data_IF_295626505323
#
_entry.id   IF_295626505323
#
_cell.length_a   1.000
_cell.length_b   1.000
_cell.length_c   1.000
_cell.angle_alpha   90.00
_cell.angle_beta   90.00
_cell.angle_gamma   90.00
#
_symmetry.space_group_name_H-M   'P 1'
#
loop_
_entity.id
_entity.type
_entity.pdbx_description
1 polymer ?
#
# COMPACT_ATOMS: atom_id res chain seq x y z
N UNK A 1 -17.28 -37.17 15.50
CA UNK A 1 -18.48 -37.43 14.76
C UNK A 1 -18.90 -36.03 13.88
N UNK A 2 -18.95 -36.56 12.16
CA UNK A 2 -18.72 -35.51 10.79
C UNK A 2 -19.84 -34.90 10.72
N UNK A 3 -20.14 -34.08 10.32
CA UNK A 3 -21.21 -33.23 9.58
C UNK A 3 -21.08 -32.51 8.70
N UNK A 4 -21.08 -32.96 7.44
CA UNK A 4 -21.29 -32.45 6.31
C UNK A 4 -22.81 -32.32 5.45
N UNK A 5 -22.95 -30.58 5.42
CA UNK A 5 -24.26 -30.65 4.64
C UNK A 5 -23.27 -29.02 4.06
N UNK A 6 -23.17 -29.34 2.61
CA UNK A 6 -23.59 -28.72 1.68
C UNK A 6 -24.80 -28.58 1.14
N UNK A 7 -24.97 -26.65 0.64
CA UNK A 7 -26.12 -26.78 0.56
C UNK A 7 -25.83 -25.45 -0.94
N UNK A 8 -25.60 -25.76 -2.27
CA UNK A 8 -25.62 -25.42 -3.50
C UNK A 8 -26.91 -24.34 -3.87
N UNK A 9 -27.06 -23.32 -4.74
CA UNK A 9 -27.87 -22.80 -5.59
C UNK A 9 -28.59 -21.36 -5.16
N UNK A 10 -29.25 -20.26 -5.28
CA UNK A 10 -28.54 -19.81 -6.72
C UNK A 10 -29.30 -18.49 -7.05
N UNK A 11 -28.56 -17.68 -7.24
CA UNK A 11 -29.29 -16.43 -7.61
C UNK A 11 -28.61 -15.82 -8.69
N UNK A 12 -28.84 -15.42 -9.64
CA UNK A 12 -27.92 -15.13 -11.15
C UNK A 12 -29.10 -13.66 -11.26
N UNK A 13 -28.94 -12.44 -11.07
CA UNK A 13 -29.59 -11.41 -11.78
C UNK A 13 -28.20 -10.45 -12.57
N UNK A 14 -28.96 -10.22 -13.86
CA UNK A 14 -28.18 -10.30 -14.98
C UNK A 14 -28.50 -8.82 -15.72
N UNK A 15 -27.55 -7.93 -15.71
CA UNK A 15 -28.44 -6.82 -17.01
C UNK A 15 -28.28 -5.46 -16.42
N UNK A 16 -28.18 -4.53 -17.02
CA UNK A 16 -27.63 -4.12 -18.22
C UNK A 16 -26.84 -2.65 -18.37
N UNK A 17 -25.18 -2.74 -19.22
CA UNK A 17 -24.68 -1.30 -19.51
C UNK A 17 -24.91 -0.24 -20.60
N UNK A 18 -24.95 0.42 -20.42
CA UNK A 18 -25.22 1.70 -21.01
C UNK A 18 -22.94 2.01 -21.51
N UNK A 19 -22.83 2.41 -22.40
CA UNK A 19 -21.24 3.50 -23.08
C UNK A 19 -22.16 4.54 -23.22
N UNK A 20 -21.46 5.51 -23.03
CA UNK A 20 -20.71 6.70 -23.99
C UNK A 20 -20.18 7.53 -23.57
N UNK A 21 -18.46 7.83 -23.54
CA UNK A 21 -17.94 9.19 -23.52
C UNK A 21 -16.38 8.80 -24.46
N UNK A 22 -16.55 9.77 -25.59
CA UNK A 22 -15.37 9.34 -26.14
C UNK A 22 -13.87 10.46 -25.79
N UNK A 23 -12.80 9.46 -26.10
CA UNK A 23 -11.47 10.44 -26.07
C UNK A 23 -11.56 10.52 -27.57
N UNK A 24 -10.48 11.80 -27.76
CA UNK A 24 -9.80 11.96 -29.01
C UNK A 24 -9.26 13.27 -28.65
N UNK A 25 -8.10 13.10 -28.56
CA UNK A 25 -7.11 13.90 -28.70
C UNK A 25 -5.94 13.81 -29.09
N UNK A 26 -5.23 13.72 -30.45
CA UNK A 26 -4.38 14.90 -30.77
C UNK A 26 -3.01 13.93 -31.09
N UNK A 27 -2.34 13.64 -31.99
CA UNK A 27 -0.85 14.01 -32.26
C UNK A 27 -0.84 13.19 -33.84
N UNK A 28 0.12 14.46 -34.48
CA UNK A 28 0.18 14.46 -35.79
C UNK A 28 1.51 14.22 -36.07
N UNK A 29 2.55 13.09 -36.71
CA UNK A 29 3.85 13.08 -37.12
C UNK A 29 4.22 13.52 -38.29
N UNK A 30 4.51 14.34 -38.48
CA UNK A 30 5.90 14.84 -40.04
C UNK A 30 7.08 15.20 -39.80
N UNK A 31 7.76 14.12 -40.50
CA UNK A 31 8.96 13.97 -40.62
C UNK A 31 10.13 14.80 -40.95
N UNK A 32 11.41 14.61 -41.02
CA UNK A 32 12.16 15.23 -42.31
C UNK A 32 13.51 14.19 -42.45
N UNK A 33 14.17 14.06 -43.56
CA UNK A 33 14.95 13.23 -43.99
C UNK A 33 16.29 13.31 -44.21
N UNK A 34 17.24 12.65 -44.20
CA UNK A 34 18.23 13.16 -44.65
C UNK A 34 18.99 13.80 -45.91
N UNK A 35 20.35 13.93 -46.12
CA UNK A 35 21.24 13.84 -46.64
C UNK A 35 22.35 13.87 -46.52
N UNK A 36 24.14 13.86 -47.12
CA UNK A 36 24.71 12.99 -46.54
C UNK A 36 26.33 13.63 -46.66
N UNK A 37 27.02 12.82 -45.80
CA UNK A 37 28.64 13.28 -46.92
C UNK A 37 29.72 13.57 -46.28
N UNK A 38 30.71 13.00 -46.06
CA UNK A 38 32.53 13.52 -46.51
C UNK A 38 33.27 13.19 -45.66
N UNK A 39 34.15 12.03 -45.58
CA UNK A 39 35.50 12.16 -45.71
C UNK A 39 36.03 13.51 -46.01
N UNK A 40 37.55 13.31 -45.61
CA UNK A 40 38.66 12.93 -45.51
C UNK A 40 39.47 13.62 -44.09
N UNK A 41 41.38 13.63 -44.49
CA UNK A 41 42.20 13.96 -43.18
C UNK A 41 42.32 13.76 -41.97
N UNK A 42 43.57 13.95 -41.33
CA UNK A 42 44.58 13.50 -42.22
C UNK A 42 45.62 12.97 -40.85
N UNK A 43 46.64 12.75 -41.51
CA UNK A 43 48.18 12.24 -41.01
C UNK A 43 48.24 13.39 -39.43
N UNK A 44 48.91 12.27 -38.02
CA UNK A 44 50.12 13.05 -37.46
C UNK A 44 50.48 11.95 -36.83
N UNK A 45 51.63 11.27 -37.22
CA UNK A 45 53.05 11.12 -36.17
C UNK A 45 53.35 10.12 -35.30
N UNK A 46 54.15 8.79 -35.46
CA UNK A 46 54.62 8.07 -34.98
C UNK A 46 54.86 8.23 -33.63
N UNK A 47 54.56 7.94 -32.14
CA UNK A 47 55.10 8.08 -31.10
C UNK A 47 55.97 7.05 -30.64
N UNK A 48 57.20 8.11 -29.83
CA UNK A 48 58.41 6.84 -29.33
C UNK A 48 58.51 5.66 -28.78
N UNK A 49 58.90 4.83 -28.89
CA UNK A 49 58.57 3.45 -28.01
C UNK A 49 58.90 3.67 -26.78
N UNK A 50 58.02 2.70 -25.52
CA UNK A 50 57.67 3.11 -24.50
C UNK A 50 58.42 2.62 -23.23
N UNK A 51 58.86 3.27 -22.23
CA UNK A 51 60.07 2.50 -21.40
C UNK A 51 59.38 1.44 -20.53
N UNK A 52 60.76 0.83 -20.18
CA UNK A 52 60.42 -0.50 -19.38
C UNK A 52 59.35 -0.38 -17.79
N UNK A 53 58.55 -1.69 -17.81
CA UNK A 53 57.41 -1.31 -16.96
C UNK A 53 58.14 -1.18 -15.11
N UNK A 54 58.33 0.03 -14.74
CA UNK A 54 59.02 -0.21 -13.31
C UNK A 54 57.10 -0.30 -12.04
N UNK A 55 57.33 -1.26 -11.69
CA UNK A 55 56.81 -2.20 -10.51
C UNK A 55 55.82 -1.26 -9.78
N UNK A 56 55.60 -0.77 -10.47
CA UNK A 56 54.31 0.77 -8.78
C UNK A 56 53.64 -0.13 -8.39
N UNK A 57 53.74 -1.01 -7.38
CA UNK A 57 53.06 -1.49 -6.20
C UNK A 57 52.29 -0.13 -5.71
N UNK A 58 51.31 0.53 -6.62
CA UNK A 58 50.71 1.33 -5.99
C UNK A 58 49.57 0.25 -5.30
N UNK A 59 49.65 0.07 -4.07
CA UNK A 59 48.53 -0.56 -2.74
C UNK A 59 47.53 0.13 -3.04
N UNK A 60 46.31 -0.25 -4.16
CA UNK A 60 45.32 0.41 -3.85
C UNK A 60 44.48 0.41 -2.27
N UNK A 61 44.18 1.39 -2.16
CA UNK A 61 43.40 1.46 -0.91
C UNK A 61 41.78 0.40 -0.76
N UNK A 62 42.23 -0.64 -0.07
CA UNK A 62 41.16 -1.25 0.13
C UNK A 62 39.58 -0.38 0.25
N UNK A 63 38.58 -0.89 -0.82
CA UNK A 63 37.26 -0.11 -0.87
C UNK A 63 36.79 -0.39 0.35
N UNK A 64 36.91 0.56 1.39
CA UNK A 64 35.60 1.02 2.64
C UNK A 64 33.88 0.38 2.16
N UNK A 65 34.33 -0.78 2.90
CA UNK A 65 32.93 -0.97 2.55
C UNK A 65 31.66 -0.65 3.24
N UNK A 66 30.65 -0.05 2.79
CA UNK A 66 30.13 1.22 3.21
C UNK A 66 29.16 0.95 4.49
N UNK A 67 29.52 1.65 5.39
CA UNK A 67 28.85 1.81 6.67
C UNK A 67 27.23 1.06 5.98
N UNK A 68 26.68 0.02 6.45
CA UNK A 68 25.19 -0.18 6.45
C UNK A 68 24.92 0.85 7.56
N UNK A 69 24.14 2.21 7.55
CA UNK A 69 23.28 3.00 8.47
C UNK A 69 22.53 1.69 9.25
N UNK A 70 22.70 1.74 10.68
CA UNK A 70 22.03 1.00 11.42
C UNK A 70 20.40 0.82 11.10
N UNK A 71 19.90 -0.14 10.57
CA UNK A 71 18.79 -0.48 10.48
C UNK A 71 17.94 0.10 11.73
N UNK A 72 17.78 1.43 11.58
CA UNK A 72 16.51 1.93 12.63
C UNK A 72 15.05 0.78 12.70
N UNK A 73 16.02 -0.35 13.59
CA UNK A 73 14.12 -0.65 13.94
C UNK A 73 13.28 -0.32 14.46
N UNK A 74 12.04 -0.16 13.82
CA UNK A 74 11.02 1.09 14.23
C UNK A 74 10.06 -0.15 15.26
N UNK A 75 10.75 0.64 16.46
CA UNK A 75 10.06 0.16 17.86
C UNK A 75 8.47 0.99 17.75
N UNK A 76 7.57 -0.46 17.73
CA UNK A 76 5.85 0.30 17.81
C UNK A 76 5.73 0.32 19.41
N UNK A 77 4.99 1.89 19.45
CA UNK A 77 4.47 1.97 21.04
C UNK A 77 3.36 1.01 21.57
N UNK A 78 3.37 0.73 22.96
CA UNK A 78 2.71 -0.22 23.40
C UNK A 78 1.28 0.31 23.17
N UNK A 79 0.00 -0.96 22.52
CA UNK A 79 -1.23 -0.54 22.05
C UNK A 79 -1.69 0.00 23.00
N UNK A 80 -2.85 0.30 22.42
CA UNK A 80 -4.20 0.53 23.36
C UNK A 80 -5.57 1.12 22.69
N UNK A 81 -6.39 0.29 22.59
CA UNK A 81 -7.44 -0.05 22.21
C UNK A 81 -9.06 0.17 22.79
N UNK A 82 -9.56 1.37 23.06
CA UNK A 82 -10.90 0.93 23.59
C UNK A 82 -12.12 -0.46 23.43
N UNK A 83 -12.58 -0.87 24.19
CA UNK A 83 -13.11 -2.02 24.42
C UNK A 83 -14.26 -1.72 23.33
N UNK A 84 -14.96 -0.46 23.02
CA UNK A 84 -16.02 -0.40 22.11
C UNK A 84 -15.28 -0.86 20.54
N UNK A 85 -13.97 -0.28 20.41
CA UNK A 85 -13.72 -0.28 18.92
C UNK A 85 -12.99 -1.88 18.86
N UNK A 86 -12.82 -2.56 20.10
CA UNK A 86 -12.38 -4.34 19.75
C UNK A 86 -13.46 -5.22 18.70
N UNK A 87 -12.64 -5.87 18.28
CA UNK A 87 -13.44 -6.40 16.77
C UNK A 87 -13.27 -6.02 15.52
N UNK A 88 -13.98 -7.26 14.66
CA UNK A 88 -13.99 -6.83 13.39
C UNK A 88 -14.92 -5.94 12.54
N UNK A 89 -14.30 -5.10 11.68
CA UNK A 89 -14.87 -3.71 10.95
C UNK A 89 -15.07 -3.84 9.24
N UNK A 90 -15.95 -4.34 8.82
CA UNK A 90 -15.90 -4.16 7.12
C UNK A 90 -16.25 -2.66 6.94
N UNK A 91 -15.24 -2.89 5.91
CA UNK A 91 -15.42 -1.37 4.88
C UNK A 91 -16.94 -1.39 3.88
N UNK A 92 -17.22 -0.14 4.17
CA UNK A 92 -18.52 0.09 3.31
C UNK A 92 -18.48 0.16 2.01
N UNK A 93 -17.32 0.50 1.44
CA UNK A 93 -17.17 -0.17 -0.29
C UNK A 93 -15.94 0.53 -1.11
N UNK A 94 -16.20 1.31 -1.84
CA UNK A 94 -15.17 1.68 -2.73
C UNK A 94 -14.42 2.39 -2.55
N UNK A 95 -14.64 3.39 -1.38
CA UNK A 95 -13.96 4.43 -0.88
C UNK A 95 -13.13 4.13 0.22
N UNK A 96 -13.20 2.88 1.16
CA UNK A 96 -12.18 3.26 1.98
C UNK A 96 -10.60 2.53 1.74
N UNK A 97 -9.54 2.42 2.57
CA UNK A 97 -8.29 2.56 2.34
C UNK A 97 -8.06 1.22 2.94
N UNK A 98 -9.09 -0.23 3.15
CA UNK A 98 -8.83 -1.60 4.10
C UNK A 98 -10.23 -1.91 3.46
N UNK A 99 -10.70 -2.85 3.20
CA UNK A 99 -11.85 -3.57 3.21
C UNK A 99 -11.87 -4.02 4.60
N UNK A 100 -11.26 -4.37 5.23
CA UNK A 100 -11.45 -5.30 7.00
C UNK A 100 -10.25 -4.43 7.80
N UNK A 101 -10.88 -3.88 8.79
CA UNK A 101 -9.95 -3.79 10.01
C UNK A 101 -10.42 -4.53 11.20
N UNK A 102 -9.72 -5.16 11.90
CA UNK A 102 -9.55 -5.84 12.98
C UNK A 102 -8.69 -5.20 14.26
N UNK A 103 -9.55 -4.81 15.54
CA UNK A 103 -8.96 -4.58 16.32
C UNK A 103 -8.80 -5.26 18.09
N UNK A 104 -7.72 -5.42 18.37
CA UNK A 104 -7.67 -6.85 19.58
C UNK A 104 -7.81 -5.97 20.88
N UNK A 105 -7.95 -6.54 21.65
CA UNK A 105 -7.95 -6.02 23.32
C UNK A 105 -6.91 -5.72 23.69
N UNK A 106 -5.87 -6.27 22.87
CA UNK A 106 -3.96 -6.40 23.72
C UNK A 106 -3.51 -5.03 22.72
N UNK A 107 -4.66 -4.24 22.19
CA UNK A 107 -3.98 -3.49 21.28
C UNK A 107 -3.84 -3.51 19.88
N UNK A 108 -3.60 -4.60 19.57
CA UNK A 108 -3.13 -4.76 18.31
C UNK A 108 -3.93 -4.53 16.90
N UNK A 109 -3.87 -4.43 16.02
CA UNK A 109 -4.55 -3.69 14.78
C UNK A 109 -4.04 -5.07 13.80
N UNK A 110 -5.06 -5.16 13.12
CA UNK A 110 -5.26 -5.83 11.57
C UNK A 110 -5.74 -5.30 10.52
N UNK A 111 -5.07 -5.05 9.66
CA UNK A 111 -5.82 -4.41 8.21
C UNK A 111 -5.84 -5.04 6.91
N UNK A 112 -6.50 -5.52 6.50
CA UNK A 112 -6.65 -6.38 4.96
C UNK A 112 -7.05 -4.94 3.74
N UNK A 113 -6.49 -5.20 3.16
CA UNK A 113 -6.63 -4.45 1.55
C UNK A 113 -7.59 -5.42 0.96
N UNK A 114 -8.22 -4.57 -0.38
CA UNK A 114 -8.66 -5.27 -1.48
C UNK A 114 -8.07 -5.92 -2.07
N UNK A 115 -6.94 -5.87 -2.01
CA UNK A 115 -5.63 -6.65 -2.81
C UNK A 115 -5.07 -7.92 -1.80
N UNK A 116 -6.17 -8.17 -1.08
CA UNK A 116 -5.48 -9.58 -0.37
C UNK A 116 -4.43 -9.19 0.95
N UNK A 117 -3.68 -7.94 0.93
CA UNK A 117 -2.37 -7.66 1.71
C UNK A 117 -3.28 -7.76 2.89
N UNK A 118 -2.43 -8.11 3.68
CA UNK A 118 -2.57 -7.91 5.14
C UNK A 118 -1.41 -7.74 5.82
N UNK A 119 -1.39 -6.60 6.95
CA UNK A 119 -0.70 -5.86 7.59
C UNK A 119 -0.85 -6.22 8.80
N UNK A 120 -0.04 -6.53 9.98
CA UNK A 120 -0.41 -6.52 11.58
C UNK A 120 0.29 -5.25 12.13
N UNK A 121 0.06 -4.84 13.53
CA UNK A 121 0.39 -3.95 14.13
C UNK A 121 -0.08 -3.40 15.01
N UNK A 122 0.19 -2.36 15.60
CA UNK A 122 -0.11 -1.61 17.43
C UNK A 122 -1.21 -0.45 17.24
N UNK A 123 -2.77 -0.41 17.14
CA UNK A 123 -3.26 0.64 17.38
C UNK A 123 -3.35 1.47 18.62
N UNK A 124 -2.59 2.58 18.72
CA UNK A 124 -2.76 3.24 19.43
C UNK A 124 -4.09 4.68 19.61
N UNK A 125 -5.11 4.84 20.58
CA UNK A 125 -6.14 5.37 20.64
C UNK A 125 -6.01 6.68 22.11
N UNK A 126 -5.99 7.98 21.60
CA UNK A 126 -5.89 9.14 22.33
C UNK A 126 -6.82 9.73 22.14
N UNK A 127 -8.24 9.85 23.39
CA UNK A 127 -9.38 10.82 23.09
C UNK A 127 -10.05 10.08 21.53
N UNK A 128 -10.15 11.18 20.97
CA UNK A 128 -10.27 11.38 19.35
C UNK A 128 -10.20 11.14 18.28
N UNK A 129 -8.78 10.75 18.32
CA UNK A 129 -7.50 10.19 18.04
C UNK A 129 -7.06 9.48 17.66
N UNK A 130 -6.46 8.50 16.85
CA UNK A 130 -5.90 7.39 17.11
C UNK A 130 -4.70 7.01 15.95
N UNK A 131 -3.83 6.24 16.21
CA UNK A 131 -2.45 6.40 15.28
C UNK A 131 -2.25 4.58 15.18
N UNK A 132 -2.30 3.76 13.74
CA UNK A 132 -2.25 2.68 13.70
C UNK A 132 -0.64 2.53 13.21
N UNK A 133 0.31 1.32 14.27
CA UNK A 133 1.75 1.60 13.44
C UNK A 133 2.25 -0.03 13.46
N UNK A 134 1.92 0.08 11.68
CA UNK A 134 2.18 -1.28 10.80
C UNK A 134 3.49 -1.08 9.87
N UNK A 135 3.45 -2.39 9.12
CA UNK A 135 4.70 -2.23 8.52
C UNK A 135 4.24 -1.05 7.21
N UNK A 136 5.50 -0.23 6.63
CA UNK A 136 5.13 0.90 6.39
C UNK A 136 5.08 2.13 6.59
N UNK A 137 4.64 2.14 7.96
CA UNK A 137 4.97 3.36 8.68
C UNK A 137 3.22 3.67 9.35
N UNK A 138 3.71 4.67 10.62
CA UNK A 138 2.62 5.26 11.29
C UNK A 138 1.35 5.63 10.41
N UNK A 139 -0.24 5.27 10.36
CA UNK A 139 -1.30 5.67 9.60
C UNK A 139 -1.97 6.31 10.80
N UNK A 140 -1.85 8.34 10.89
CA UNK A 140 -2.67 8.72 11.70
C UNK A 140 -3.91 8.69 11.26
N UNK A 141 -4.98 9.11 12.38
CA UNK A 141 -6.57 9.30 12.08
C UNK A 141 -6.87 10.30 12.89
N UNK A 142 -6.72 11.66 12.65
CA UNK A 142 -7.45 12.72 13.71
C UNK A 142 -8.52 12.90 13.99
N UNK A 143 -9.22 12.33 13.67
CA UNK A 143 -10.59 11.95 14.04
C UNK A 143 -11.41 10.77 13.93
N UNK A 144 -11.63 9.84 15.02
CA UNK A 144 -12.11 8.86 14.99
C UNK A 144 -14.13 8.92 15.52
N UNK A 145 -14.75 8.06 15.57
CA UNK A 145 -15.60 7.97 16.36
C UNK A 145 -16.46 6.80 15.28
N UNK A 146 -17.85 6.22 16.44
CA UNK A 146 -18.46 5.27 16.50
C UNK A 146 -20.62 5.81 16.28
N UNK A 147 -20.76 5.18 15.29
CA UNK A 147 -22.39 5.90 15.39
C UNK A 147 -23.39 4.42 14.99
N UNK A 148 -24.08 4.31 16.12
CA UNK A 148 -24.76 2.61 16.35
C UNK A 148 -26.16 3.39 15.23
N UNK A 149 -26.68 2.63 14.25
CA UNK A 149 -27.86 2.42 13.56
C UNK A 149 -28.95 1.69 13.49
N UNK A 150 -30.11 1.33 13.31
CA UNK A 150 -30.50 0.66 13.09
C UNK A 150 -30.99 0.20 11.62
N UNK A 151 -30.60 -1.41 10.90
CA UNK A 151 -31.47 -1.21 9.58
C UNK A 151 -32.61 -2.30 9.23
N UNK A 152 -33.46 -2.13 10.30
CA UNK A 152 -34.67 -2.80 10.04
C UNK A 152 -34.62 -4.18 10.39
N UNK A 153 -35.69 -5.08 10.80
CA UNK A 153 -35.81 -6.13 10.79
C UNK A 153 -35.02 -6.79 12.03
N UNK A 154 -34.94 -6.10 12.93
CA UNK A 154 -34.32 -6.16 14.36
C UNK A 154 -32.71 -6.53 14.28
N UNK A 155 -32.20 -5.63 12.74
CA UNK A 155 -30.57 -6.08 12.37
C UNK A 155 -29.85 -4.48 13.50
N UNK A 156 -29.49 -4.63 14.16
CA UNK A 156 -28.38 -2.95 14.66
C UNK A 156 -27.26 -3.35 14.22
N UNK A 157 -26.35 -2.04 13.67
CA UNK A 157 -25.42 -1.94 13.25
C UNK A 157 -24.44 -0.57 13.93
N UNK A 158 -23.14 -0.75 14.39
CA UNK A 158 -22.58 0.66 14.52
C UNK A 158 -21.42 0.49 12.88
N UNK A 159 -21.15 1.94 13.05
CA UNK A 159 -20.36 2.26 12.04
C UNK A 159 -19.20 3.09 12.58
N UNK A 160 -18.05 2.75 12.45
CA UNK A 160 -16.49 3.05 12.83
C UNK A 160 -16.07 4.27 11.48
N UNK A 161 -16.11 5.40 11.81
CA UNK A 161 -15.61 6.45 10.65
C UNK A 161 -14.46 6.97 11.19
N UNK A 162 -13.45 6.84 10.09
CA UNK A 162 -12.15 6.86 10.41
C UNK A 162 -11.76 8.11 9.63
N UNK A 163 -11.62 9.87 9.58
CA UNK A 163 -11.52 10.91 9.22
C UNK A 163 -12.69 10.83 7.68
N UNK A 164 -13.48 10.45 8.23
CA UNK A 164 -14.21 10.08 6.82
C UNK A 164 -14.62 9.02 6.12
N UNK A 165 -14.06 8.39 6.59
CA UNK A 165 -13.67 6.51 5.67
C UNK A 165 -14.63 5.64 6.75
N UNK A 166 -15.80 4.90 6.37
CA UNK A 166 -17.15 4.35 7.06
C UNK A 166 -16.46 2.86 7.03
N UNK A 167 -16.21 2.16 8.63
CA UNK A 167 -16.68 0.55 8.98
C UNK A 167 -17.70 -0.03 9.47
N UNK A 168 -18.31 -0.51 9.03
CA UNK A 168 -19.75 -0.97 9.83
C UNK A 168 -19.45 -2.49 10.20
N UNK A 169 -19.86 -2.81 11.48
CA UNK A 169 -19.80 -3.84 12.07
C UNK A 169 -21.39 -4.26 12.68
N UNK A 170 -21.76 -5.26 12.74
CA UNK A 170 -23.01 -5.86 13.13
C UNK A 170 -22.99 -6.33 14.64
N UNK A 171 -23.90 -5.55 15.67
CA UNK A 171 -24.02 -6.03 16.79
C UNK A 171 -24.92 -6.44 17.79
N UNK A 172 -26.00 -6.29 17.15
CA UNK A 172 -27.52 -7.89 17.24
C UNK A 172 -28.43 -7.70 15.56
N UNK A 173 -28.97 -8.77 16.01
CA UNK A 173 -30.10 -8.97 15.06
C UNK A 173 -29.24 -10.89 14.52
N UNK A 174 -30.13 -11.85 14.47
CA UNK A 174 -30.34 -13.30 13.70
C UNK A 174 -31.75 -13.93 13.77
#
# INVERSE_FOLDING_TARGET
>A
MTFSRVRRLAGAALVAVVVAGCGGGSEEPSPPSSPPSTEPSDEITDPPPPPEPTDDITERPSPTAPETPPSATFEAPQGFVPSELVGEWDGDGTSVRFDKIRFSDDGGVRLLYNSGLVLDGTAVVEGTSMTLYVPGGPIPYAHWSIEQFDAGYGYVFENLKLDGSSYVRQIAGG
#
